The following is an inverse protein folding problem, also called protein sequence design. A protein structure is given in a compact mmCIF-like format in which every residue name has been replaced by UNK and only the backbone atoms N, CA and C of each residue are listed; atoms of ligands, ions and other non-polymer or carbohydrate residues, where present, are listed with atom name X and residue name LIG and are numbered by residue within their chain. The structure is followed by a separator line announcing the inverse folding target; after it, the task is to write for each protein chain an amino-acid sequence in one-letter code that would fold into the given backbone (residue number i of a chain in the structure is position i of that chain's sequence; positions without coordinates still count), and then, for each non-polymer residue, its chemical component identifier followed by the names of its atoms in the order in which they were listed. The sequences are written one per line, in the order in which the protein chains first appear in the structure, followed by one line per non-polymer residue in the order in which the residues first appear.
data_IF_277971513078
#
_entry.id   IF_277971513078
#
_cell.length_a   1.000
_cell.length_b   1.000
_cell.length_c   1.000
_cell.angle_alpha   90.00
_cell.angle_beta   90.00
_cell.angle_gamma   90.00
#
_symmetry.space_group_name_H-M   'P 1'
#
loop_
_entity.id
_entity.type
_entity.pdbx_description
1 polymer ?
#
# COMPACT_ATOMS: atom_id res chain seq x y z
N UNK A 1 -60.06 -38.71 -12.39
CA UNK A 1 -59.65 -38.85 -10.85
C UNK A 1 -58.43 -39.65 -10.92
N UNK A 2 -57.76 -39.84 -11.87
CA UNK A 2 -56.42 -40.83 -11.50
C UNK A 2 -54.49 -39.74 -11.94
N UNK A 3 -55.18 -38.45 -12.18
CA UNK A 3 -54.17 -37.45 -12.12
C UNK A 3 -54.39 -36.84 -11.20
N UNK A 4 -54.80 -36.65 -9.97
CA UNK A 4 -54.45 -35.81 -8.65
C UNK A 4 -54.07 -36.37 -7.81
N UNK A 5 -54.35 -38.19 -8.05
CA UNK A 5 -53.56 -38.95 -6.73
C UNK A 5 -51.92 -39.22 -7.23
N UNK A 6 -51.27 -38.68 -8.00
CA UNK A 6 -49.36 -38.99 -8.04
C UNK A 6 -49.31 -37.35 -8.06
N UNK A 7 -50.38 -36.52 -7.71
CA UNK A 7 -49.24 -35.13 -7.66
C UNK A 7 -49.21 -34.92 -5.94
N UNK A 8 -50.08 -35.42 -4.86
CA UNK A 8 -50.13 -35.76 -3.75
C UNK A 8 -49.17 -36.73 -3.20
N UNK A 9 -48.35 -37.33 -3.82
CA UNK A 9 -47.35 -39.06 -3.19
C UNK A 9 -46.23 -38.52 -3.63
N UNK A 10 -45.99 -37.49 -4.46
CA UNK A 10 -44.48 -36.71 -5.21
C UNK A 10 -44.65 -35.88 -3.61
N UNK A 11 -45.15 -35.20 -3.06
CA UNK A 11 -45.29 -33.67 -2.08
C UNK A 11 -44.89 -34.69 -1.14
N UNK A 12 -45.22 -36.01 -0.67
CA UNK A 12 -45.43 -36.50 0.42
C UNK A 12 -43.65 -37.38 1.21
N UNK A 13 -43.06 -37.58 -0.27
CA UNK A 13 -41.37 -37.93 -0.24
C UNK A 13 -40.47 -37.33 0.24
N UNK A 14 -40.64 -35.92 -0.48
CA UNK A 14 -39.58 -35.38 -0.09
C UNK A 14 -39.32 -34.50 0.86
N UNK A 15 -40.41 -34.89 2.30
CA UNK A 15 -39.94 -34.19 3.51
C UNK A 15 -39.16 -35.32 4.48
N UNK A 16 -39.16 -36.84 4.33
CA UNK A 16 -38.53 -37.60 5.27
C UNK A 16 -36.69 -38.01 4.48
N UNK A 17 -36.13 -37.67 4.50
CA UNK A 17 -34.68 -37.73 3.77
C UNK A 17 -33.94 -36.62 3.69
N UNK A 18 -33.76 -35.85 4.76
CA UNK A 18 -32.38 -35.22 5.66
C UNK A 18 -32.07 -34.76 6.78
N UNK A 19 -32.40 -35.92 7.56
CA UNK A 19 -31.74 -36.52 8.64
C UNK A 19 -29.93 -37.17 8.26
N UNK A 20 -29.45 -36.27 8.81
CA UNK A 20 -27.77 -36.81 8.56
C UNK A 20 -26.53 -36.18 7.72
N UNK A 21 -25.64 -35.85 8.27
CA UNK A 21 -24.78 -35.24 7.41
C UNK A 21 -24.80 -33.79 7.24
N UNK A 22 -24.63 -32.94 7.52
CA UNK A 22 -24.04 -31.70 7.94
C UNK A 22 -23.29 -31.15 8.94
N UNK A 23 -22.17 -31.42 9.47
CA UNK A 23 -21.45 -30.67 10.65
C UNK A 23 -20.84 -29.24 10.34
N UNK A 24 -21.40 -28.35 11.59
CA UNK A 24 -20.82 -27.21 11.60
C UNK A 24 -22.12 -25.52 11.26
N UNK A 25 -22.23 -25.14 12.66
CA UNK A 25 -22.96 -23.68 13.03
C UNK A 25 -24.36 -23.58 12.08
N UNK A 26 -25.19 -24.13 13.44
CA UNK A 26 -26.78 -23.27 13.02
C UNK A 26 -27.14 -22.17 13.72
N UNK A 27 -27.88 -21.37 13.62
CA UNK A 27 -28.18 -19.84 13.66
C UNK A 27 -29.40 -20.12 15.11
N UNK A 28 -29.16 -19.05 15.64
CA UNK A 28 -30.34 -19.16 16.67
C UNK A 28 -32.05 -18.91 15.81
N UNK A 29 -32.70 -19.89 17.30
CA UNK A 29 -34.09 -19.18 17.49
C UNK A 29 -34.67 -20.38 18.19
N UNK A 30 -34.74 -20.24 19.53
CA UNK A 30 -35.47 -20.55 20.54
C UNK A 30 -35.16 -21.12 22.19
N UNK A 31 -34.98 -19.56 22.49
CA UNK A 31 -34.84 -19.69 24.31
C UNK A 31 -36.06 -18.69 24.68
N UNK A 32 -37.14 -19.17 24.41
CA UNK A 32 -38.59 -18.29 25.33
C UNK A 32 -38.09 -18.68 26.89
N UNK A 33 -37.48 -18.46 27.63
CA UNK A 33 -37.76 -17.65 29.27
C UNK A 33 -37.01 -16.83 29.46
N UNK A 34 -37.16 -15.78 29.73
CA UNK A 34 -36.38 -14.37 30.88
C UNK A 34 -36.88 -15.16 32.26
N UNK A 35 -35.61 -15.09 33.01
CA UNK A 35 -35.69 -15.60 34.35
C UNK A 35 -35.90 -13.72 35.41
N UNK A 36 -36.85 -13.96 35.62
CA UNK A 36 -37.48 -12.94 36.49
C UNK A 36 -36.57 -13.36 38.03
N UNK A 37 -35.38 -12.52 38.33
CA UNK A 37 -34.86 -12.88 39.69
C UNK A 37 -34.89 -11.17 39.76
N UNK A 38 -35.59 -10.25 40.68
CA UNK A 38 -35.53 -9.08 41.33
C UNK A 38 -34.23 -8.10 40.97
N UNK A 39 -35.07 -7.32 40.02
CA UNK A 39 -33.99 -5.62 40.55
C UNK A 39 -35.36 -4.67 40.69
N UNK A 40 -36.02 -5.06 40.97
CA UNK A 40 -37.07 -3.79 40.99
C UNK A 40 -37.35 -2.69 42.23
N UNK A 41 -36.20 -2.77 43.13
CA UNK A 41 -36.40 -1.79 43.96
C UNK A 41 -35.55 -0.59 44.02
N UNK A 42 -34.34 -0.70 43.06
CA UNK A 42 -33.20 0.51 42.65
C UNK A 42 -33.79 1.81 41.37
N UNK A 43 -34.85 1.55 40.70
CA UNK A 43 -35.64 2.05 39.71
C UNK A 43 -36.63 3.09 40.14
N UNK A 44 -37.47 2.79 41.40
CA UNK A 44 -38.10 3.73 42.05
C UNK A 44 -37.69 4.95 42.84
N UNK A 45 -36.16 4.83 43.70
CA UNK A 45 -35.26 5.86 44.07
C UNK A 45 -34.95 7.04 43.20
N UNK A 46 -35.16 6.53 42.18
CA UNK A 46 -34.27 7.82 40.96
C UNK A 46 -34.86 8.31 39.58
N UNK A 47 -36.18 7.63 40.07
CA UNK A 47 -37.22 8.25 38.87
C UNK A 47 -38.31 9.02 40.26
N UNK A 48 -38.18 9.02 41.20
CA UNK A 48 -39.19 9.77 42.09
C UNK A 48 -38.70 11.00 42.93
N UNK A 49 -37.45 11.80 42.12
CA UNK A 49 -37.46 12.99 42.66
C UNK A 49 -36.56 14.19 41.66
N UNK A 50 -37.45 14.33 40.65
CA UNK A 50 -37.41 15.53 40.13
C UNK A 50 -38.58 15.98 39.51
N UNK A 51 -39.89 15.55 40.27
CA UNK A 51 -40.80 16.68 39.98
C UNK A 51 -41.58 16.89 41.69
N UNK A 52 -41.07 18.04 41.43
CA UNK A 52 -42.36 19.07 42.31
C UNK A 52 -42.50 20.47 41.34
N UNK A 53 -43.78 20.36 40.80
CA UNK A 53 -44.51 22.09 41.28
C UNK A 53 -43.31 22.90 40.25
N UNK A 54 -43.96 23.58 39.56
CA UNK A 54 -44.70 25.42 39.24
C UNK A 54 -45.38 25.33 37.88
N UNK A 55 -47.13 25.06 37.93
CA UNK A 55 -47.81 26.08 36.89
C UNK A 55 -47.18 27.64 37.79
N UNK A 56 -46.32 28.08 36.97
CA UNK A 56 -46.12 29.33 36.70
C UNK A 56 -46.44 30.57 35.55
N UNK A 57 -47.22 31.30 35.69
CA UNK A 57 -47.79 32.33 33.97
C UNK A 57 -47.05 33.45 34.49
N UNK A 58 -45.48 33.05 33.86
CA UNK A 58 -44.37 34.18 33.31
C UNK A 58 -43.61 34.33 32.42
N UNK A 59 -43.88 34.80 30.95
CA UNK A 59 -43.13 34.32 29.58
C UNK A 59 -41.84 34.84 29.55
N UNK A 60 -41.01 35.06 30.89
CA UNK A 60 -39.95 34.83 30.90
C UNK A 60 -38.88 33.88 31.47
N UNK A 61 -39.26 33.00 31.99
CA UNK A 61 -38.92 31.60 32.75
C UNK A 61 -38.86 30.42 31.55
N UNK A 62 -39.62 31.04 30.81
CA UNK A 62 -40.63 29.86 30.12
C UNK A 62 -39.00 29.57 28.73
N UNK A 63 -38.33 30.35 28.42
CA UNK A 63 -37.14 30.05 27.63
C UNK A 63 -35.72 29.86 28.34
N UNK A 64 -35.43 30.24 29.73
CA UNK A 64 -34.60 29.55 30.60
C UNK A 64 -34.83 27.57 30.38
N UNK A 65 -36.08 27.73 30.86
CA UNK A 65 -36.33 26.18 31.10
C UNK A 65 -36.39 25.51 29.33
N UNK A 66 -36.49 26.05 28.07
CA UNK A 66 -36.69 25.45 26.87
C UNK A 66 -35.31 24.91 26.37
N UNK A 67 -34.19 26.53 27.16
CA UNK A 67 -33.15 26.31 26.56
C UNK A 67 -32.04 25.05 27.51
N UNK A 68 -32.32 24.52 28.73
CA UNK A 68 -31.74 24.21 29.37
C UNK A 68 -32.79 22.17 29.11
N UNK A 69 -33.74 22.35 28.63
CA UNK A 69 -34.39 21.04 27.91
C UNK A 69 -33.50 20.71 26.81
N UNK A 70 -33.41 21.63 25.30
CA UNK A 70 -32.97 21.32 24.50
C UNK A 70 -31.11 20.92 24.45
N UNK A 71 -30.72 21.43 25.49
CA UNK A 71 -29.25 21.20 25.93
C UNK A 71 -29.13 19.39 26.30
N UNK A 72 -30.12 18.86 27.30
CA UNK A 72 -30.09 18.08 27.98
C UNK A 72 -30.67 16.91 26.85
N UNK A 73 -31.74 17.25 26.01
CA UNK A 73 -32.11 16.50 24.60
C UNK A 73 -30.82 16.36 23.82
N UNK A 74 -30.20 17.27 23.52
CA UNK A 74 -28.95 16.87 22.72
C UNK A 74 -28.09 16.28 23.37
N UNK A 75 -27.57 15.90 24.89
CA UNK A 75 -26.77 15.34 25.46
C UNK A 75 -27.29 14.22 25.49
N UNK A 76 -28.73 13.65 25.73
CA UNK A 76 -29.20 12.35 25.46
C UNK A 76 -28.69 11.86 24.00
N UNK A 77 -29.11 12.62 23.14
CA UNK A 77 -28.56 11.92 21.53
C UNK A 77 -27.22 11.20 21.59
N UNK A 78 -26.60 12.00 22.46
CA UNK A 78 -25.03 11.64 22.18
C UNK A 78 -24.83 10.49 22.72
N UNK A 79 -25.25 10.39 24.34
CA UNK A 79 -25.04 9.73 24.96
C UNK A 79 -25.68 8.37 24.39
N UNK A 80 -26.72 7.91 23.59
CA UNK A 80 -27.52 7.49 23.13
C UNK A 80 -26.59 6.34 21.93
N UNK A 81 -25.85 7.78 21.04
CA UNK A 81 -25.03 7.49 20.33
C UNK A 81 -23.87 6.48 20.67
N UNK A 82 -22.94 6.98 22.35
CA UNK A 82 -21.57 6.14 23.05
C UNK A 82 -22.26 4.72 23.35
N UNK A 83 -23.48 4.61 23.50
CA UNK A 83 -24.26 3.15 23.91
C UNK A 83 -24.06 2.27 22.54
N UNK A 84 -24.63 3.26 21.68
CA UNK A 84 -25.05 2.40 20.01
C UNK A 84 -23.83 1.91 19.75
N UNK A 85 -22.85 2.89 19.93
CA UNK A 85 -20.85 2.64 19.45
C UNK A 85 -20.44 1.67 20.03
N UNK A 86 -20.32 1.31 21.63
CA UNK A 86 -19.84 0.66 22.55
C UNK A 86 -20.68 -1.03 22.31
N UNK A 87 -21.89 -1.00 22.61
CA UNK A 87 -22.84 -1.79 21.84
C UNK A 87 -22.39 -2.85 20.69
N UNK A 88 -21.67 -1.59 19.95
CA UNK A 88 -21.47 -2.73 18.09
C UNK A 88 -19.91 -1.41 17.84
N UNK A 89 -19.24 -2.44 19.05
CA UNK A 89 -17.66 -2.12 19.00
C UNK A 89 -16.88 -2.72 17.80
N UNK A 90 -17.79 -3.70 17.04
CA UNK A 90 -16.91 -4.13 15.94
C UNK A 90 -17.02 -3.37 15.05
N UNK A 91 -18.06 -2.64 14.73
CA UNK A 91 -17.95 -1.29 13.71
C UNK A 91 -16.77 0.11 14.11
N UNK A 92 -16.84 -0.09 15.03
CA UNK A 92 -15.77 0.96 15.65
C UNK A 92 -14.71 0.36 15.36
N UNK A 93 -13.76 -1.05 15.70
CA UNK A 93 -12.73 -1.11 15.11
C UNK A 93 -12.62 -0.93 13.88
N UNK A 94 -13.49 -1.73 12.69
CA UNK A 94 -13.11 -1.53 11.76
C UNK A 94 -12.96 -0.40 10.79
N UNK A 95 -13.72 0.95 11.20
CA UNK A 95 -13.97 1.96 11.04
C UNK A 95 -12.17 2.45 11.25
N UNK A 96 -11.48 2.17 12.45
CA UNK A 96 -10.16 2.25 12.38
C UNK A 96 -9.42 1.79 12.00
N UNK A 97 -9.42 0.45 11.98
CA UNK A 97 -8.73 -1.07 11.57
C UNK A 97 -8.36 -1.16 10.19
N UNK A 98 -9.58 -1.04 9.22
CA UNK A 98 -9.27 -1.15 7.71
C UNK A 98 -9.00 0.35 6.89
N UNK A 99 -9.37 1.96 7.25
CA UNK A 99 -8.61 2.55 6.74
C UNK A 99 -7.06 2.95 7.08
N UNK A 100 -6.92 2.11 8.04
CA UNK A 100 -5.30 2.04 8.85
C UNK A 100 -4.41 0.97 7.80
N UNK A 101 -5.04 -0.01 7.78
CA UNK A 101 -4.39 -1.34 6.53
C UNK A 101 -4.49 -0.76 5.63
N UNK A 102 -5.15 -0.33 4.93
CA UNK A 102 -5.00 0.38 3.52
C UNK A 102 -4.24 1.67 3.37
N UNK A 103 -4.09 2.69 4.60
CA UNK A 103 -3.11 3.33 4.26
C UNK A 103 -1.41 2.93 4.55
N UNK A 104 -1.33 1.71 5.45
CA UNK A 104 -0.04 0.64 5.75
C UNK A 104 0.08 0.18 3.91
N UNK A 105 -0.78 -0.19 3.42
CA UNK A 105 -0.33 -0.68 2.49
C UNK A 105 0.00 0.08 1.07
N UNK A 106 -0.79 1.28 1.45
CA UNK A 106 -0.39 2.61 0.50
C UNK A 106 0.88 3.22 0.64
N UNK A 107 0.99 3.51 1.95
CA UNK A 107 2.99 3.97 2.41
C UNK A 107 4.03 2.74 2.08
N UNK A 108 3.32 1.29 2.28
CA UNK A 108 4.60 0.23 1.77
C UNK A 108 4.45 -0.15 0.43
N UNK A 109 3.60 0.05 -0.43
CA UNK A 109 3.64 -0.13 -2.15
C UNK A 109 4.53 1.42 -2.63
N UNK A 110 4.39 2.71 -2.46
CA UNK A 110 5.33 3.98 -2.37
C UNK A 110 6.71 3.40 -1.85
N UNK A 111 6.71 3.12 -0.54
CA UNK A 111 8.15 2.89 -0.55
C UNK A 111 8.93 1.77 -0.65
N UNK A 112 8.43 0.46 -1.29
CA UNK A 112 8.72 -0.39 -1.84
C UNK A 112 9.14 0.15 -3.49
N UNK A 113 8.12 0.63 -3.98
CA UNK A 113 8.49 1.62 -5.46
C UNK A 113 9.96 2.88 -5.19
N UNK A 114 9.94 3.36 -4.47
CA UNK A 114 11.42 4.28 -3.64
C UNK A 114 12.38 3.43 -3.97
N UNK A 115 12.31 2.57 -3.18
CA UNK A 115 13.62 1.98 -2.15
C UNK A 115 14.20 1.18 -3.31
N UNK A 116 13.71 0.96 -4.52
CA UNK A 116 14.46 0.34 -5.76
C UNK A 116 15.97 1.21 -5.67
N UNK A 117 16.11 2.57 -5.28
CA UNK A 117 16.98 3.31 -5.25
C UNK A 117 18.11 3.15 -3.95
N UNK A 118 18.36 2.25 -3.73
CA UNK A 118 19.68 2.14 -2.81
C UNK A 118 20.37 3.18 -2.85
N UNK A 119 20.89 4.33 -2.22
CA UNK A 119 21.85 5.50 -2.25
C UNK A 119 23.35 4.60 -2.07
N UNK A 120 23.46 3.63 -1.36
CA UNK A 120 24.62 2.99 -0.86
C UNK A 120 24.42 1.47 -1.16
N UNK A 121 25.50 1.19 -2.29
CA UNK A 121 25.94 -0.51 -2.07
C UNK A 121 26.83 -0.99 -1.51
N UNK A 122 27.13 -2.16 -1.08
CA UNK A 122 27.94 -2.46 -0.08
C UNK A 122 28.82 -3.08 -1.01
N UNK A 123 29.81 -2.54 -0.92
CA UNK A 123 31.53 -3.00 -1.43
C UNK A 123 31.61 -4.82 -2.03
N UNK A 124 31.51 -5.30 -3.60
CA UNK A 124 31.77 -6.84 -3.51
C UNK A 124 32.72 -7.35 -3.82
N UNK A 125 33.48 -8.27 -2.73
CA UNK A 125 34.55 -8.90 -2.86
C UNK A 125 34.57 -9.89 -4.38
N UNK A 126 35.20 -9.44 -5.30
CA UNK A 126 35.17 -10.49 -6.78
C UNK A 126 35.32 -11.78 -6.45
N UNK A 127 34.81 -12.56 -5.30
CA UNK A 127 35.17 -13.98 -4.92
C UNK A 127 33.96 -15.23 -5.47
N UNK A 128 34.46 -15.95 -6.29
CA UNK A 128 33.27 -16.98 -6.97
C UNK A 128 32.99 -17.70 -5.84
N UNK A 129 33.28 -18.39 -4.82
CA UNK A 129 33.06 -18.78 -3.70
C UNK A 129 32.40 -18.28 -2.74
N UNK A 130 32.34 -16.75 -2.89
CA UNK A 130 31.24 -16.04 -1.80
C UNK A 130 30.15 -15.43 -2.61
N UNK A 131 30.20 -15.35 -3.90
CA UNK A 131 28.90 -15.04 -4.69
C UNK A 131 27.94 -16.02 -5.51
N UNK A 132 28.87 -17.00 -6.12
CA UNK A 132 28.33 -18.37 -6.32
C UNK A 132 28.04 -19.50 -5.83
N UNK A 133 28.83 -19.73 -4.58
CA UNK A 133 29.06 -20.18 -3.95
C UNK A 133 29.96 -21.65 -4.74
N UNK A 134 29.42 -23.27 -4.64
CA UNK A 134 30.24 -24.53 -5.56
C UNK A 134 29.54 -24.14 -6.78
N UNK A 135 30.90 -24.44 -7.53
CA UNK A 135 30.69 -23.97 -9.39
C UNK A 135 30.89 -25.14 -9.84
N UNK A 136 30.97 -25.26 -11.07
CA UNK A 136 31.36 -26.08 -12.19
C UNK A 136 32.63 -25.32 -12.97
N UNK A 137 33.73 -25.33 -13.65
CA UNK A 137 34.45 -25.18 -14.29
C UNK A 137 35.41 -26.04 -15.16
N UNK A 138 36.33 -25.22 -15.92
CA UNK A 138 37.01 -26.41 -16.92
C UNK A 138 38.37 -25.34 -17.01
N UNK A 139 39.29 -26.11 -17.35
CA UNK A 139 40.55 -26.05 -18.15
C UNK A 139 41.24 -26.45 -19.87
N UNK A 140 41.36 -25.84 -20.31
CA UNK A 140 42.48 -26.79 -21.04
C UNK A 140 44.18 -25.91 -21.70
N UNK A 141 44.79 -26.68 -21.95
CA UNK A 141 46.27 -26.42 -22.20
C UNK A 141 46.60 -27.48 -23.52
N UNK A 142 47.22 -27.11 -24.47
CA UNK A 142 47.27 -27.17 -25.92
C UNK A 142 48.82 -28.34 -25.69
N UNK A 143 49.90 -28.27 -24.08
CA UNK A 143 51.14 -28.86 -24.67
C UNK A 143 51.46 -29.11 -23.29
N UNK A 144 51.86 -30.79 -22.86
CA UNK A 144 52.42 -31.36 -21.89
C UNK A 144 53.91 -30.59 -21.06
N UNK A 145 54.15 -29.42 -21.67
CA UNK A 145 55.34 -28.84 -21.24
C UNK A 145 54.91 -27.17 -20.94
N UNK A 146 53.56 -26.71 -20.65
CA UNK A 146 52.47 -25.88 -20.47
C UNK A 146 52.20 -26.41 -18.70
N UNK A 147 52.55 -27.72 -18.66
CA UNK A 147 52.03 -28.17 -16.88
C UNK A 147 51.83 -27.26 -16.16
N UNK A 148 52.92 -26.64 -15.46
CA UNK A 148 52.94 -25.81 -14.47
C UNK A 148 52.17 -24.21 -14.63
N UNK A 149 51.69 -23.42 -15.81
CA UNK A 149 50.65 -22.76 -15.55
C UNK A 149 49.66 -23.31 -15.37
N UNK A 150 49.07 -24.84 -16.05
CA UNK A 150 47.49 -25.26 -16.13
C UNK A 150 47.13 -25.66 -14.35
N UNK A 151 48.40 -26.50 -13.92
CA UNK A 151 48.36 -26.26 -12.92
C UNK A 151 48.12 -25.51 -11.28
N UNK A 152 49.19 -24.23 -11.77
CA UNK A 152 48.71 -22.78 -11.16
C UNK A 152 46.97 -22.93 -11.63
N UNK A 153 46.56 -22.96 -12.56
CA UNK A 153 45.10 -22.44 -13.29
C UNK A 153 44.04 -23.07 -12.21
N UNK A 154 44.67 -24.56 -12.74
CA UNK A 154 43.47 -25.59 -11.35
C UNK A 154 43.90 -24.94 -10.15
N UNK A 155 45.11 -24.79 -9.39
CA UNK A 155 44.96 -24.99 -7.87
C UNK A 155 43.87 -23.31 -7.73
N UNK A 156 44.39 -22.54 -8.60
CA UNK A 156 43.29 -21.23 -8.26
C UNK A 156 41.89 -21.44 -8.39
N UNK A 157 41.22 -22.33 -9.49
CA UNK A 157 39.99 -22.96 -9.15
C UNK A 157 39.78 -23.58 -8.13
N UNK A 158 40.62 -24.39 -7.89
CA UNK A 158 40.18 -25.08 -6.63
C UNK A 158 39.97 -24.51 -5.39
N UNK A 159 40.94 -23.54 -5.16
CA UNK A 159 40.71 -22.46 -4.37
C UNK A 159 39.50 -22.05 -4.02
N UNK A 160 38.94 -21.33 -5.14
CA UNK A 160 37.70 -20.87 -5.09
C UNK A 160 36.44 -21.91 -5.35
N UNK A 161 36.82 -22.99 -4.75
CA UNK A 161 35.26 -24.04 -4.89
C UNK A 161 34.57 -24.24 -5.92
N UNK A 162 35.55 -24.37 -7.02
CA UNK A 162 35.54 -24.20 -9.11
C UNK A 162 35.65 -25.44 -9.17
N UNK A 163 34.88 -26.55 -9.46
CA UNK A 163 35.08 -28.43 -9.60
C UNK A 163 35.61 -27.89 -11.04
N UNK A 164 37.03 -27.82 -11.45
CA UNK A 164 37.45 -27.69 -12.82
C UNK A 164 37.85 -29.39 -13.27
N UNK A 165 37.34 -29.73 -14.61
CA UNK A 165 37.73 -30.41 -15.34
C UNK A 165 38.64 -30.20 -16.64
N UNK A 166 39.40 -31.26 -16.74
CA UNK A 166 40.44 -30.54 -18.06
C UNK A 166 39.93 -31.24 -19.03
N UNK A 167 39.67 -30.54 -19.60
CA UNK A 167 39.02 -30.47 -21.16
C UNK A 167 39.79 -30.12 -22.54
N UNK A 168 39.96 -31.06 -23.28
CA UNK A 168 40.60 -31.47 -25.14
C UNK A 168 40.19 -30.16 -25.99
N UNK A 169 38.90 -29.94 -25.91
CA UNK A 169 38.46 -29.10 -26.78
C UNK A 169 37.22 -28.26 -26.20
N UNK A 170 37.35 -27.02 -25.67
CA UNK A 170 36.87 -26.05 -25.00
C UNK A 170 35.29 -26.00 -25.43
N UNK A 171 35.17 -25.58 -26.84
CA UNK A 171 34.54 -25.04 -27.29
C UNK A 171 33.08 -26.15 -27.51
N UNK A 172 33.47 -27.53 -27.95
CA UNK A 172 33.12 -28.31 -27.97
C UNK A 172 32.12 -28.83 -26.48
N UNK A 173 32.62 -28.71 -25.50
CA UNK A 173 33.26 -28.80 -23.74
C UNK A 173 31.68 -27.99 -23.94
N UNK A 174 31.68 -26.79 -23.56
CA UNK A 174 30.58 -25.68 -23.53
C UNK A 174 29.20 -26.19 -23.97
N UNK A 175 29.31 -26.55 -25.39
CA UNK A 175 28.20 -26.63 -26.54
C UNK A 175 27.50 -27.85 -25.76
N UNK A 176 28.02 -28.74 -25.16
CA UNK A 176 27.79 -30.45 -24.80
C UNK A 176 26.64 -30.06 -23.56
N UNK A 177 27.73 -29.05 -22.69
CA UNK A 177 27.09 -28.89 -21.26
C UNK A 177 26.36 -28.10 -21.65
N UNK A 178 25.63 -26.95 -22.59
CA UNK A 178 24.63 -26.34 -22.70
C UNK A 178 23.37 -26.65 -22.77
N UNK A 179 23.79 -28.08 -23.07
CA UNK A 179 22.32 -28.96 -23.97
C UNK A 179 21.34 -29.05 -22.70
N UNK A 180 21.69 -29.01 -21.39
CA UNK A 180 21.45 -29.05 -20.12
C UNK A 180 21.45 -26.98 -19.81
N UNK A 181 20.26 -26.54 -20.36
CA UNK A 181 20.18 -25.11 -19.92
C UNK A 181 19.91 -24.68 -18.73
N UNK A 182 19.39 -25.56 -17.62
CA UNK A 182 19.20 -25.54 -16.10
C UNK A 182 20.97 -25.70 -15.70
N UNK A 183 21.84 -26.30 -15.97
CA UNK A 183 22.84 -26.93 -15.09
C UNK A 183 23.83 -25.56 -16.20
N UNK A 184 23.91 -24.96 -17.30
CA UNK A 184 24.37 -24.17 -17.95
C UNK A 184 24.31 -22.69 -17.45
N UNK A 185 22.91 -22.12 -16.67
CA UNK A 185 22.85 -21.01 -16.13
C UNK A 185 23.21 -21.21 -14.67
N UNK A 186 23.25 -22.31 -13.64
CA UNK A 186 23.47 -22.37 -12.68
C UNK A 186 24.82 -22.79 -11.88
N UNK A 187 25.75 -23.52 -12.57
CA UNK A 187 26.80 -24.44 -12.43
C UNK A 187 28.05 -23.59 -12.94
N UNK A 188 28.15 -23.40 -14.22
CA UNK A 188 29.42 -23.01 -14.88
C UNK A 188 29.51 -21.72 -15.32
N UNK A 189 30.75 -21.23 -14.78
CA UNK A 189 30.44 -19.53 -14.36
C UNK A 189 32.24 -19.17 -15.00
N UNK A 190 33.16 -19.80 -15.00
CA UNK A 190 34.22 -19.75 -15.59
C UNK A 190 35.25 -20.65 -16.09
N UNK A 191 35.72 -20.68 -17.36
CA UNK A 191 37.40 -21.36 -17.76
C UNK A 191 38.18 -20.89 -18.24
N UNK A 192 39.38 -21.75 -18.27
CA UNK A 192 40.61 -20.69 -18.82
C UNK A 192 41.34 -21.92 -19.97
N UNK A 193 41.75 -21.37 -21.06
CA UNK A 193 42.22 -21.80 -22.72
C UNK A 193 43.85 -21.26 -22.63
N UNK A 194 44.65 -22.07 -22.28
CA UNK A 194 46.30 -21.70 -22.69
C UNK A 194 46.76 -22.46 -23.91
N UNK A 195 46.63 -21.68 -25.05
CA UNK A 195 47.30 -22.11 -26.45
C UNK A 195 49.02 -21.38 -26.41
N UNK A 196 48.95 -21.68 -27.63
CA UNK A 196 50.24 -20.59 -27.98
C UNK A 196 49.78 -20.31 -29.62
N UNK A 197 50.51 -18.63 -29.49
CA UNK A 197 50.40 -18.25 -31.25
C UNK A 197 51.52 -18.78 -31.63
N UNK A 198 51.44 -18.81 -33.03
CA UNK A 198 52.02 -19.42 -34.05
C UNK A 198 53.04 -18.69 -34.14
N UNK A 199 53.63 -17.51 -33.28
CA UNK A 199 54.58 -16.68 -33.50
C UNK A 199 55.39 -16.94 -32.22
N UNK A 200 54.85 -17.99 -31.10
CA UNK A 200 55.57 -18.52 -30.24
C UNK A 200 55.42 -17.79 -29.25
N UNK A 201 54.24 -16.72 -28.95
CA UNK A 201 53.73 -16.01 -27.59
C UNK A 201 52.51 -16.91 -26.87
N UNK A 202 52.37 -16.63 -25.67
CA UNK A 202 51.64 -17.73 -24.98
C UNK A 202 50.04 -16.98 -24.98
N UNK A 203 48.87 -17.61 -25.44
CA UNK A 203 48.00 -16.99 -25.58
C UNK A 203 47.34 -17.23 -24.47
N UNK A 204 46.25 -16.97 -23.58
CA UNK A 204 45.89 -16.70 -22.69
C UNK A 204 44.49 -16.25 -22.45
N UNK A 205 43.31 -17.29 -22.82
CA UNK A 205 42.14 -16.90 -23.22
C UNK A 205 41.22 -17.27 -21.42
N UNK A 206 40.64 -16.30 -21.28
CA UNK A 206 39.84 -16.32 -20.23
C UNK A 206 37.95 -16.66 -20.39
N UNK A 207 37.40 -17.58 -19.89
CA UNK A 207 35.97 -17.79 -20.59
C UNK A 207 34.80 -17.43 -19.36
N UNK A 208 33.84 -16.92 -19.56
CA UNK A 208 33.26 -16.52 -18.43
C UNK A 208 32.20 -16.82 -18.89
N UNK A 209 30.57 -16.89 -18.37
CA UNK A 209 29.03 -17.10 -18.51
C UNK A 209 28.50 -16.11 -18.62
N UNK A 210 28.41 -15.27 -19.83
CA UNK A 210 27.14 -14.04 -19.51
C UNK A 210 26.19 -13.54 -18.94
N UNK A 211 25.47 -14.89 -18.68
CA UNK A 211 24.77 -15.08 -17.99
C UNK A 211 24.86 -14.34 -16.03
N UNK A 212 25.51 -14.93 -16.21
CA UNK A 212 25.73 -14.46 -14.47
C UNK A 212 27.26 -13.09 -14.46
N UNK A 213 26.25 -12.29 -13.31
CA UNK A 213 26.68 -10.50 -13.93
C UNK A 213 28.28 -10.44 -13.67
N UNK A 214 28.56 -11.11 -12.79
CA UNK A 214 30.04 -11.02 -12.17
C UNK A 214 30.90 -12.33 -12.86
N UNK A 215 30.85 -12.81 -13.61
CA UNK A 215 31.47 -13.92 -14.03
C UNK A 215 32.93 -13.30 -15.12
N UNK A 216 32.56 -12.19 -15.56
CA UNK A 216 33.29 -11.67 -16.49
C UNK A 216 34.76 -11.30 -15.93
N UNK A 217 34.79 -10.37 -15.14
CA UNK A 217 35.44 -10.02 -14.33
C UNK A 217 36.25 -11.09 -12.98
N UNK A 218 35.45 -12.10 -12.61
CA UNK A 218 36.26 -13.07 -11.80
C UNK A 218 36.61 -14.35 -12.63
N UNK A 219 36.38 -13.87 -14.22
CA UNK A 219 37.24 -15.25 -15.09
C UNK A 219 38.58 -14.33 -14.98
N UNK A 220 38.75 -13.62 -15.26
CA UNK A 220 40.21 -12.55 -15.72
C UNK A 220 41.06 -12.71 -14.39
N UNK A 221 40.63 -12.61 -13.55
CA UNK A 221 40.96 -12.26 -11.88
C UNK A 221 41.67 -14.08 -11.21
N UNK A 222 40.90 -14.50 -12.17
CA UNK A 222 41.59 -16.32 -11.46
C UNK A 222 42.30 -16.54 -12.86
N UNK A 223 42.46 -15.59 -13.97
CA UNK A 223 43.60 -16.16 -15.08
C UNK A 223 45.05 -15.18 -14.15
N UNK A 224 44.59 -14.20 -14.16
CA UNK A 224 46.05 -13.19 -13.75
C UNK A 224 46.10 -13.84 -12.41
N UNK A 225 45.49 -14.59 -11.58
CA UNK A 225 46.22 -14.74 -10.47
C UNK A 225 47.23 -16.53 -10.75
N UNK A 226 46.45 -17.24 -11.74
CA UNK A 226 47.18 -18.20 -11.74
C UNK A 226 48.47 -17.82 -12.75
N UNK A 227 48.41 -16.78 -13.49
CA UNK A 227 49.23 -16.43 -14.03
C UNK A 227 50.47 -16.04 -12.91
N UNK A 228 49.82 -14.95 -11.89
CA UNK A 228 50.72 -14.28 -10.66
C UNK A 228 51.65 -15.54 -9.96
N UNK A 229 50.95 -17.13 -9.46
CA UNK A 229 51.00 -17.81 -8.96
C UNK A 229 52.25 -18.89 -10.01
N UNK A 230 52.28 -18.86 -10.84
CA UNK A 230 53.12 -19.58 -12.10
C UNK A 230 54.52 -18.10 -11.72
N UNK A 231 54.54 -17.16 -12.03
CA UNK A 231 56.08 -16.56 -12.13
C UNK A 231 56.41 -16.18 -10.40
N UNK A 232 55.50 -15.82 -9.59
CA UNK A 232 56.04 -15.76 -7.86
C UNK A 232 55.21 -16.73 -7.61
N UNK A 233 56.09 -17.81 -6.90
CA UNK A 233 55.78 -19.02 -5.92
C UNK A 233 54.62 -18.46 -4.34
N UNK A 234 53.55 -18.35 -4.98
CA UNK A 234 52.16 -17.86 -3.72
C UNK A 234 52.01 -16.47 -3.95
N UNK A 235 51.79 -16.01 -4.88
CA UNK A 235 50.96 -14.90 -4.92
C UNK A 235 49.62 -14.84 -5.15
N UNK A 236 49.21 -13.74 -4.79
CA UNK A 236 47.29 -13.99 -4.78
C UNK A 236 46.47 -12.29 -4.87
N UNK A 237 45.81 -12.33 -5.84
CA UNK A 237 45.36 -11.45 -6.32
C UNK A 237 43.84 -11.16 -5.81
N UNK A 238 43.42 -9.93 -4.63
CA UNK A 238 42.13 -10.01 -4.08
C UNK A 238 41.41 -8.69 -4.79
N UNK A 239 40.62 -8.63 -5.56
CA UNK A 239 39.99 -7.58 -6.22
C UNK A 239 38.24 -7.27 -5.53
N UNK A 240 38.26 -5.71 -5.27
CA UNK A 240 36.83 -5.68 -4.67
C UNK A 240 36.04 -4.24 -5.81
N UNK A 241 35.22 -4.87 -5.81
CA UNK A 241 33.56 -4.25 -6.87
C UNK A 241 33.55 -2.94 -5.69
N UNK A 242 33.65 -1.93 -5.32
CA UNK A 242 33.35 -0.81 -4.66
C UNK A 242 32.55 0.23 -5.26
N UNK A 243 31.32 -0.27 -5.94
CA UNK A 243 30.56 0.97 -6.53
C UNK A 243 30.24 2.41 -5.89
N UNK A 244 30.61 3.55 -6.87
CA UNK A 244 30.55 4.57 -6.37
C UNK A 244 28.97 5.12 -6.01
N UNK A 245 29.00 5.92 -4.73
CA UNK A 245 27.77 6.44 -4.33
C UNK A 245 26.93 6.76 -5.80
N UNK A 246 25.83 6.39 -6.24
CA UNK A 246 24.79 6.90 -7.39
C UNK A 246 25.03 8.34 -6.58
N UNK A 247 25.34 9.34 -7.35
CA UNK A 247 25.09 10.58 -7.71
C UNK A 247 23.58 11.35 -7.89
N UNK A 248 22.70 11.21 -7.04
CA UNK A 248 21.33 11.17 -6.98
C UNK A 248 20.49 11.48 -8.05
N UNK A 249 21.21 10.80 -9.60
CA UNK A 249 19.68 10.77 -10.12
C UNK A 249 18.98 9.62 -10.47
N UNK A 250 19.05 9.07 -9.40
CA UNK A 250 18.15 8.06 -9.09
C UNK A 250 17.23 8.55 -8.07
N UNK A 251 17.13 9.98 -7.35
CA UNK A 251 16.13 10.73 -6.60
C UNK A 251 15.08 11.58 -7.82
N UNK A 252 15.74 11.25 -9.07
CA UNK A 252 15.00 12.06 -10.07
C UNK A 252 13.41 11.23 -9.99
N UNK A 253 12.36 11.28 -9.24
CA UNK A 253 11.05 10.43 -9.53
C UNK A 253 10.84 10.27 -11.16
N UNK A 254 11.55 9.45 -11.50
CA UNK A 254 11.34 9.14 -12.93
C UNK A 254 9.98 8.81 -13.28
N UNK A 255 9.66 9.18 -14.61
CA UNK A 255 8.03 9.08 -14.83
C UNK A 255 7.13 8.13 -14.48
N UNK A 256 7.82 6.70 -14.33
CA UNK A 256 7.86 5.51 -13.83
C UNK A 256 7.18 5.64 -12.63
N UNK A 257 8.29 6.25 -11.73
CA UNK A 257 8.03 6.36 -9.94
C UNK A 257 7.05 7.40 -10.18
N UNK A 258 7.08 8.28 -10.56
CA UNK A 258 5.78 9.41 -10.46
C UNK A 258 4.37 9.24 -10.82
N UNK A 259 3.94 7.99 -11.93
CA UNK A 259 3.12 7.38 -12.02
C UNK A 259 2.50 6.52 -11.01
N UNK A 260 3.30 5.91 -10.12
CA UNK A 260 3.20 4.85 -9.45
C UNK A 260 2.59 5.43 -8.03
N UNK A 261 3.58 6.83 -7.69
CA UNK A 261 2.92 7.48 -6.52
C UNK A 261 1.55 8.31 -6.73
N UNK A 262 1.65 8.81 -7.78
CA UNK A 262 -0.43 9.33 -8.57
C UNK A 262 -0.89 7.86 -8.38
N UNK A 263 -0.99 7.05 -8.63
CA UNK A 263 -1.99 5.72 -8.99
C UNK A 263 -1.81 4.87 -7.28
N UNK A 264 -0.98 4.49 -6.41
CA UNK A 264 -0.66 4.24 -5.45
C UNK A 264 -1.90 4.96 -4.11
N UNK A 265 -1.63 6.46 -4.64
CA UNK A 265 -2.18 7.71 -3.71
C UNK A 265 -3.33 8.02 -4.10
N UNK A 266 -3.87 7.70 -5.42
CA UNK A 266 -5.49 7.88 -5.68
C UNK A 266 -6.32 5.94 -5.88
N UNK A 267 -5.51 5.28 -5.71
CA UNK A 267 -6.31 4.12 -5.47
C UNK A 267 -6.28 4.14 -3.67
N UNK A 268 -5.65 3.64 -2.84
CA UNK A 268 -5.56 3.54 -1.38
C UNK A 268 -6.58 4.63 -0.29
N UNK A 269 -5.97 5.68 -0.85
CA UNK A 269 -6.37 6.80 0.16
C UNK A 269 -7.73 7.05 0.44
N UNK A 270 -8.41 7.13 -1.55
CA UNK A 270 -10.11 6.88 -1.87
C UNK A 270 -10.42 6.10 -1.35
N UNK A 271 -10.29 4.64 -1.33
CA UNK A 271 -11.13 3.97 -0.23
C UNK A 271 -10.83 2.90 0.83
N UNK A 272 -9.63 4.01 1.65
CA UNK A 272 -9.96 3.82 2.80
C UNK A 272 -10.59 4.76 3.67
N UNK A 273 -10.70 6.24 3.10
CA UNK A 273 -12.06 7.05 3.34
C UNK A 273 -12.82 6.87 2.82
N UNK A 274 -13.23 6.45 1.78
CA UNK A 274 -14.16 6.05 1.05
C UNK A 274 -15.48 4.30 2.55
N UNK A 275 -14.76 4.49 2.37
CA UNK A 275 -14.90 3.01 3.56
C UNK A 275 -15.45 3.58 4.46
N UNK A 276 -14.69 4.57 5.70
CA UNK A 276 -15.18 5.40 6.00
C UNK A 276 -15.91 6.22 6.03
N UNK A 277 -16.65 6.94 5.09
CA UNK A 277 -17.45 7.81 5.24
C UNK A 277 -18.72 6.80 5.01
N UNK A 278 -18.68 6.00 4.14
CA UNK A 278 -19.54 4.48 3.74
C UNK A 278 -20.40 4.04 5.37
N UNK A 279 -19.30 3.62 5.95
CA UNK A 279 -19.51 2.94 7.67
C UNK A 279 -20.98 4.07 8.28
N UNK A 280 -20.07 5.19 7.90
CA UNK A 280 -21.59 6.71 8.87
C UNK A 280 -23.15 6.06 7.99
N UNK A 281 -23.39 5.72 6.71
CA UNK A 281 -25.01 5.09 6.62
C UNK A 281 -25.07 4.18 7.34
N UNK A 282 -24.68 3.20 8.33
CA UNK A 282 -25.06 2.66 8.40
C UNK A 282 -26.10 2.65 9.71
N UNK A 283 -25.91 3.83 10.79
CA UNK A 283 -26.99 4.00 11.79
C UNK A 283 -28.14 4.66 11.11
N UNK A 284 -28.62 5.67 10.27
CA UNK A 284 -29.44 6.19 9.65
C UNK A 284 -30.24 5.43 8.92
N UNK A 285 -29.92 4.17 8.14
CA UNK A 285 -30.78 3.27 7.98
C UNK A 285 -31.00 2.31 8.83
N UNK A 286 -30.34 2.28 9.77
CA UNK A 286 -30.58 0.65 10.91
C UNK A 286 -31.97 1.58 11.80
N UNK A 287 -31.94 2.99 11.82
CA UNK A 287 -32.52 3.89 12.93
C UNK A 287 -34.40 3.74 11.79
N UNK A 288 -34.16 3.86 10.59
CA UNK A 288 -34.90 4.21 9.72
C UNK A 288 -35.81 3.10 9.80
N UNK A 289 -34.85 1.63 9.29
CA UNK A 289 -35.60 0.05 9.49
C UNK A 289 -36.32 -0.06 10.92
N UNK A 290 -35.63 0.10 12.30
CA UNK A 290 -36.09 -0.19 13.27
C UNK A 290 -37.26 0.89 13.34
N UNK A 291 -37.75 2.03 12.52
CA UNK A 291 -38.63 3.14 13.01
C UNK A 291 -38.19 3.89 14.58
N UNK A 292 -37.21 4.13 14.54
CA UNK A 292 -36.77 4.61 15.92
C UNK A 292 -36.39 6.39 15.79
N UNK A 293 -35.79 6.16 14.51
CA UNK A 293 -36.19 8.16 14.49
C UNK A 293 -37.83 8.46 14.09
N UNK A 294 -38.65 7.56 13.88
CA UNK A 294 -39.73 7.91 14.14
C UNK A 294 -40.60 8.38 15.17
N UNK A 295 -39.85 7.69 16.23
CA UNK A 295 -40.36 7.53 17.50
C UNK A 295 -39.98 8.34 18.15
N UNK A 296 -38.62 8.83 17.90
CA UNK A 296 -37.40 10.51 18.37
C UNK A 296 -38.51 11.69 17.99
N UNK A 297 -38.78 11.20 16.82
CA UNK A 297 -39.48 12.91 16.30
C UNK A 297 -40.80 13.34 16.57
N UNK A 298 -41.77 11.84 17.06
CA UNK A 298 -43.01 11.93 18.10
C UNK A 298 -42.96 11.84 19.59
N UNK A 299 -41.62 11.98 20.22
CA UNK A 299 -41.22 12.52 21.34
C UNK A 299 -41.01 14.17 21.56
N UNK A 300 -41.30 14.86 20.53
CA UNK A 300 -40.85 15.89 20.36
C UNK A 300 -39.36 16.67 20.28
N UNK A 301 -38.65 15.79 19.68
CA UNK A 301 -37.03 16.39 19.23
C UNK A 301 -36.95 16.78 17.91
N UNK A 302 -36.15 18.03 17.73
CA UNK A 302 -36.32 18.74 16.75
C UNK A 302 -35.92 18.11 15.29
N UNK A 303 -35.78 17.64 14.28
CA UNK A 303 -35.35 17.17 13.33
C UNK A 303 -34.24 17.24 12.90
N UNK A 304 -33.55 19.06 13.15
CA UNK A 304 -32.17 19.39 12.95
C UNK A 304 -31.59 18.67 13.82
N UNK A 305 -32.14 18.89 15.32
CA UNK A 305 -30.91 18.44 16.29
C UNK A 305 -30.41 17.30 16.15
N UNK A 306 -31.52 16.41 15.84
CA UNK A 306 -31.48 14.85 15.57
C UNK A 306 -30.01 14.55 14.45
N UNK A 307 -30.22 15.45 13.47
CA UNK A 307 -28.80 15.60 12.20
C UNK A 307 -27.47 16.21 13.05
N UNK A 308 -27.77 17.02 13.54
CA UNK A 308 -26.50 17.83 13.94
C UNK A 308 -26.14 16.44 15.32
N UNK A 309 -26.49 16.19 16.45
CA UNK A 309 -26.07 15.24 17.23
C UNK A 309 -25.12 14.31 16.56
N UNK A 310 -25.71 13.77 15.22
CA UNK A 310 -25.48 12.56 14.72
C UNK A 310 -24.40 13.08 13.84
N UNK A 311 -24.56 13.99 13.58
CA UNK A 311 -23.00 14.41 12.38
C UNK A 311 -22.03 14.86 13.45
N UNK A 312 -22.34 15.61 14.55
CA UNK A 312 -20.87 15.81 15.68
C UNK A 312 -20.85 14.36 15.88
N UNK A 313 -20.88 13.31 16.46
CA UNK A 313 -20.50 12.04 17.00
C UNK A 313 -19.77 11.11 15.39
N UNK A 314 -20.02 11.44 14.63
CA UNK A 314 -19.78 10.50 13.41
C UNK A 314 -18.37 11.37 13.04
N UNK A 315 -18.67 12.41 12.84
CA UNK A 315 -17.20 13.70 12.76
C UNK A 315 -16.32 13.47 13.85
N UNK A 316 -16.58 13.18 15.08
CA UNK A 316 -15.63 12.90 16.52
C UNK A 316 -14.93 11.85 16.49
N UNK A 317 -15.75 10.51 15.55
CA UNK A 317 -15.18 9.79 15.10
C UNK A 317 -13.95 9.53 13.63
N UNK A 318 -14.44 10.30 12.85
CA UNK A 318 -13.89 10.82 11.44
C UNK A 318 -12.50 10.68 11.75
N UNK A 319 -12.58 11.97 12.65
CA UNK A 319 -11.09 13.05 13.40
C UNK A 319 -10.47 12.32 14.52
N UNK A 320 -10.95 11.09 15.12
CA UNK A 320 -9.93 9.99 15.81
C UNK A 320 -9.47 9.10 14.95
N UNK A 321 -10.20 8.67 13.62
CA UNK A 321 -9.55 7.89 12.31
C UNK A 321 -8.17 8.34 11.96
N UNK A 322 -8.68 9.94 11.40
CA UNK A 322 -7.79 10.86 10.54
C UNK A 322 -5.99 10.87 11.43
N UNK A 323 -6.41 10.79 12.65
CA UNK A 323 -5.02 11.03 13.27
C UNK A 323 -4.62 9.61 13.41
N UNK A 324 -5.14 8.35 13.85
CA UNK A 324 -4.94 7.38 13.55
C UNK A 324 -4.34 7.10 12.11
N UNK A 325 -4.63 7.68 11.05
CA UNK A 325 -3.97 7.36 9.75
C UNK A 325 -2.90 7.80 9.21
N UNK A 326 -2.33 8.91 10.53
CA UNK A 326 -0.89 9.41 9.85
C UNK A 326 0.16 8.75 10.44
N UNK A 327 0.45 7.64 11.59
CA UNK A 327 1.17 6.29 12.22
C UNK A 327 1.41 5.47 11.12
N UNK A 328 1.21 5.41 9.85
CA UNK A 328 1.69 5.02 8.50
C UNK A 328 2.67 5.89 7.65
N UNK A 329 2.59 6.96 7.74
CA UNK A 329 3.37 7.83 7.21
C UNK A 329 4.84 8.20 8.53
N UNK A 330 4.21 8.22 9.49
CA UNK A 330 5.72 8.29 10.47
C UNK A 330 6.52 7.05 10.23
N UNK A 331 5.71 5.77 10.07
CA UNK A 331 6.73 3.98 9.98
C UNK A 331 7.28 3.87 8.83
N UNK A 332 6.19 4.45 7.52
CA UNK A 332 6.90 3.86 6.21
C UNK A 332 7.42 4.91 5.30
N UNK A 333 7.32 5.89 5.92
CA UNK A 333 8.07 7.78 5.01
C UNK A 333 8.41 8.97 5.81
N UNK A 334 9.16 8.62 6.81
CA UNK A 334 9.68 9.52 7.84
C UNK A 334 10.21 10.84 7.30
N UNK A 335 11.24 10.49 6.52
CA UNK A 335 12.04 11.56 6.02
C UNK A 335 10.83 12.73 4.55
N UNK A 336 10.06 11.59 3.81
CA UNK A 336 9.29 12.95 3.24
C UNK A 336 8.13 14.02 3.93
N UNK A 337 7.08 12.78 5.24
CA UNK A 337 6.52 13.25 5.54
C UNK A 337 6.88 14.48 6.74
N UNK A 338 7.98 13.93 7.65
CA UNK A 338 8.28 14.68 8.92
C UNK A 338 9.85 14.77 9.01
N UNK A 339 10.17 15.65 7.36
CA UNK A 339 11.34 16.37 7.24
C UNK A 339 11.36 17.54 7.73
N UNK A 340 12.11 18.61 7.13
CA UNK A 340 12.31 20.10 7.49
C UNK A 340 11.26 20.56 7.06
N UNK A 341 9.99 20.27 5.93
CA UNK A 341 8.88 20.81 5.93
C UNK A 341 7.83 19.84 6.01
N UNK A 342 7.63 20.41 7.45
CA UNK A 342 6.54 19.44 8.29
C UNK A 342 5.12 19.97 8.12
N UNK A 343 5.09 20.80 6.91
CA UNK A 343 3.50 21.60 6.64
C UNK A 343 2.67 20.29 5.65
N UNK A 344 3.31 19.15 5.05
CA UNK A 344 2.96 17.94 4.56
C UNK A 344 2.25 17.32 4.97
N UNK A 345 2.67 16.90 6.09
CA UNK A 345 1.48 16.33 7.40
C UNK A 345 0.49 17.20 7.46
N UNK A 346 0.29 18.13 8.29
CA UNK A 346 -0.30 19.07 8.69
C UNK A 346 -1.61 19.14 7.53
N UNK A 347 -0.89 19.23 6.35
CA UNK A 347 -1.74 19.11 5.08
C UNK A 347 -2.91 18.28 4.66
N UNK A 348 -1.89 17.14 4.93
CA UNK A 348 -2.56 15.75 4.62
C UNK A 348 -3.60 15.55 5.77
N UNK A 349 -3.44 16.55 7.11
CA UNK A 349 -4.85 15.80 8.18
C UNK A 349 -6.24 16.68 7.61
N UNK A 350 -5.57 17.90 6.95
CA UNK A 350 -6.37 19.47 7.12
C UNK A 350 -7.53 19.08 5.81
N UNK A 351 -6.58 17.42 4.96
CA UNK A 351 -7.40 17.57 3.97
C UNK A 351 -8.16 16.16 4.11
N UNK A 352 -8.14 15.13 5.43
CA UNK A 352 -8.83 14.28 5.89
C UNK A 352 -9.97 15.26 6.28
N UNK A 353 -9.86 15.70 7.54
CA UNK A 353 -10.56 16.79 8.26
C UNK A 353 -11.87 17.29 7.30
N UNK A 354 -11.54 17.93 6.27
CA UNK A 354 -12.22 18.36 5.18
C UNK A 354 -12.97 17.59 4.53
N UNK A 355 -12.20 16.35 4.16
CA UNK A 355 -13.05 15.42 3.37
C UNK A 355 -14.26 14.75 4.50
N UNK A 356 -13.90 14.63 5.82
CA UNK A 356 -15.01 14.53 6.41
C UNK A 356 -15.87 15.14 6.83
N UNK A 357 -16.33 16.65 6.68
CA UNK A 357 -17.00 17.46 6.50
C UNK A 357 -17.52 17.47 5.53
N UNK A 358 -17.45 17.20 4.19
CA UNK A 358 -17.97 17.27 3.01
C UNK A 358 -18.81 15.83 2.69
N UNK A 359 -18.11 14.23 3.47
CA UNK A 359 -18.58 13.04 2.22
C UNK A 359 -19.29 12.76 3.87
N UNK A 360 -19.69 13.06 5.13
CA UNK A 360 -20.92 12.50 6.24
C UNK A 360 -21.94 12.80 5.61
N UNK A 361 -22.22 14.72 4.94
CA UNK A 361 -23.71 14.85 5.01
C UNK A 361 -23.92 14.00 3.47
N UNK A 362 -22.80 13.56 2.50
CA UNK A 362 -23.42 13.76 1.34
C UNK A 362 -22.93 11.86 1.46
N UNK A 363 -22.89 11.13 2.49
CA UNK A 363 -23.65 9.65 2.63
C UNK A 363 -24.86 9.73 3.16
N UNK A 364 -24.92 10.66 4.25
CA UNK A 364 -26.61 10.64 4.69
C UNK A 364 -27.70 10.23 3.65
N UNK A 365 -27.12 11.61 2.69
CA UNK A 365 -28.16 11.93 1.14
C UNK A 365 -28.55 10.12 0.81
N UNK A 366 -27.25 9.49 0.68
CA UNK A 366 -27.01 8.35 -0.04
C UNK A 366 -27.77 7.19 0.63
N UNK A 367 -27.59 7.49 1.78
CA UNK A 367 -28.92 6.89 2.93
C UNK A 367 -30.02 6.25 2.89
N UNK A 368 -30.73 7.76 2.19
CA UNK A 368 -32.25 7.69 2.12
C UNK A 368 -32.25 6.73 1.07
N UNK A 369 -31.97 6.16 -0.10
CA UNK A 369 -32.06 5.27 -1.19
C UNK A 369 -32.16 3.80 -0.78
N UNK A 370 -31.70 3.63 0.35
CA UNK A 370 -31.47 2.39 0.75
C UNK A 370 -32.68 1.83 2.12
N UNK A 371 -33.16 0.23 1.96
CA UNK A 371 -33.99 0.20 3.39
C UNK A 371 -33.25 -0.89 4.01
N UNK A 372 -32.15 -1.88 3.60
CA UNK A 372 -31.54 -2.67 3.81
C UNK A 372 -30.32 -1.78 4.33
N UNK A 373 -29.79 -1.92 5.43
CA UNK A 373 -28.14 -1.60 6.14
C UNK A 373 -27.12 -2.06 5.56
N UNK A 374 -26.74 -3.49 5.14
CA UNK A 374 -25.92 -4.29 4.55
C UNK A 374 -26.12 -3.68 3.08
N UNK A 375 -26.89 -3.80 2.19
CA UNK A 375 -26.75 -3.39 1.07
C UNK A 375 -26.52 -1.79 0.63
N UNK A 376 -27.46 -0.92 1.55
CA UNK A 376 -27.10 0.65 1.93
C UNK A 376 -24.98 0.89 1.74
N UNK A 377 -24.49 0.09 2.71
CA UNK A 377 -23.36 0.01 3.07
C UNK A 377 -22.54 -0.54 1.77
N UNK A 378 -22.01 -1.55 1.43
CA UNK A 378 -21.54 -2.10 0.18
C UNK A 378 -22.22 -1.52 -1.27
N UNK A 379 -23.32 -0.91 -1.71
CA UNK A 379 -22.99 0.29 -2.62
C UNK A 379 -22.59 1.46 -2.44
N UNK A 380 -22.61 2.17 -1.63
CA UNK A 380 -22.17 3.38 -0.71
C UNK A 380 -20.22 3.46 -1.37
N UNK A 381 -19.92 1.94 -0.37
CA UNK A 381 -18.26 1.69 -0.83
C UNK A 381 -18.49 1.75 -2.27
N UNK A 382 -19.24 1.01 -2.87
CA UNK A 382 -19.11 0.56 -4.39
C UNK A 382 -19.06 2.16 -5.34
N UNK A 383 -20.02 2.84 -4.80
CA UNK A 383 -20.02 3.92 -5.24
C UNK A 383 -18.61 4.73 -4.89
N UNK A 384 -18.14 4.97 -3.67
CA UNK A 384 -17.09 5.38 -3.27
C UNK A 384 -15.77 4.97 -4.10
N UNK A 385 -15.64 3.67 -4.05
CA UNK A 385 -14.54 3.24 -5.06
C UNK A 385 -14.60 3.51 -6.22
N UNK A 386 -15.56 3.63 -7.46
CA UNK A 386 -15.76 3.91 -8.94
C UNK A 386 -15.41 5.26 -8.87
N UNK A 387 -16.09 6.22 -7.87
CA UNK A 387 -15.70 7.61 -8.19
C UNK A 387 -14.34 7.92 -7.61
N UNK A 388 -13.87 7.37 -6.59
CA UNK A 388 -12.75 7.94 -6.19
C UNK A 388 -11.22 6.91 -7.05
N UNK A 389 -11.65 5.65 -6.89
CA UNK A 389 -10.21 4.53 -7.47
C UNK A 389 -10.66 4.38 -8.74
N UNK A 390 -11.87 4.67 -9.35
CA UNK A 390 -11.97 4.68 -11.16
C UNK A 390 -11.80 5.50 -11.64
N UNK A 391 -12.79 6.83 -11.31
CA UNK A 391 -12.35 8.09 -12.26
C UNK A 391 -11.25 8.98 -11.52
N UNK A 392 -11.08 8.90 -10.52
CA UNK A 392 -9.80 9.94 -9.54
C UNK A 392 -8.03 9.24 -10.27
N UNK A 393 -8.25 7.24 -10.69
CA UNK A 393 -6.84 7.24 -10.64
C UNK A 393 -6.93 7.41 -12.82
N UNK A 394 -7.84 7.17 -13.13
CA UNK A 394 -7.51 7.14 -14.94
C UNK A 394 -7.55 8.37 -14.96
N UNK A 395 -8.17 9.12 -14.70
CA UNK A 395 -8.41 10.38 -15.25
C UNK A 395 -6.86 11.42 -14.91
N UNK A 396 -6.15 11.29 -13.40
CA UNK A 396 -4.91 11.77 -13.58
C UNK A 396 -3.59 11.03 -14.05
N UNK A 397 -3.93 9.82 -13.88
CA UNK A 397 -2.91 8.57 -15.19
C UNK A 397 -3.08 9.35 -16.54
N UNK A 398 -4.21 9.92 -17.50
CA UNK A 398 -4.29 10.32 -18.67
C UNK A 398 -3.02 11.54 -18.64
N UNK A 399 -3.78 12.45 -17.55
CA UNK A 399 -3.35 13.88 -17.72
C UNK A 399 -1.93 13.76 -16.99
N UNK A 400 -1.46 12.63 -16.71
CA UNK A 400 0.01 12.61 -16.44
C UNK A 400 0.84 12.37 -17.75
N UNK A 401 0.44 11.32 -19.05
CA UNK A 401 0.69 11.29 -19.71
C UNK A 401 1.21 12.37 -20.81
N UNK A 402 2.38 12.60 -20.98
CA UNK A 402 2.92 13.56 -22.07
C UNK A 402 2.49 13.42 -23.62
N UNK A 403 2.07 12.46 -24.14
CA UNK A 403 1.96 12.33 -25.19
C UNK A 403 0.01 12.66 -25.90
N UNK A 404 -0.15 13.46 -24.85
CA UNK A 404 -1.94 13.31 -24.99
C UNK A 404 -2.15 14.64 -26.16
N UNK A 405 -3.10 14.90 -26.69
CA UNK A 405 -2.89 16.05 -27.20
C UNK A 405 -4.08 17.28 -26.73
N UNK A 406 -3.72 18.47 -27.24
CA UNK A 406 -4.04 19.56 -26.27
C UNK A 406 -5.54 19.79 -26.03
N UNK A 407 -6.45 19.11 -27.10
CA UNK A 407 -7.91 19.24 -27.30
C UNK A 407 -8.33 18.36 -25.98
N UNK A 408 -8.19 16.94 -26.19
CA UNK A 408 -8.49 16.22 -25.27
C UNK A 408 -7.56 16.46 -23.29
N UNK A 409 -6.82 16.87 -23.45
CA UNK A 409 -5.85 17.58 -21.93
C UNK A 409 -7.62 18.71 -21.54
N UNK A 410 -8.28 19.61 -22.51
CA UNK A 410 -8.90 20.35 -22.18
C UNK A 410 -10.14 19.88 -21.49
N UNK A 411 -10.59 18.47 -22.73
CA UNK A 411 -11.62 18.15 -22.63
C UNK A 411 -11.78 17.15 -20.83
N UNK A 412 -10.46 16.80 -20.30
CA UNK A 412 -10.36 15.97 -19.12
C UNK A 412 -10.09 17.23 -18.32
N UNK A 413 -9.47 17.92 -18.39
CA UNK A 413 -9.65 19.55 -17.45
C UNK A 413 -10.99 19.33 -17.07
N UNK A 414 -11.70 20.02 -17.86
CA UNK A 414 -13.78 19.89 -18.00
C UNK A 414 -14.12 18.77 -16.90
N UNK A 415 -13.77 17.45 -17.66
CA UNK A 415 -14.21 16.58 -17.31
C UNK A 415 -14.44 15.85 -15.44
N UNK A 416 -12.88 16.68 -15.37
CA UNK A 416 -12.45 16.27 -13.56
C UNK A 416 -12.84 17.25 -12.84
N UNK A 417 -13.11 18.68 -13.43
CA UNK A 417 -14.20 19.67 -12.38
C UNK A 417 -15.40 19.42 -12.44
N UNK A 418 -16.25 18.79 -13.03
CA UNK A 418 -17.82 18.12 -13.22
C UNK A 418 -17.35 16.96 -11.75
N UNK A 419 -16.70 16.49 -11.97
CA UNK A 419 -16.43 15.03 -11.03
C UNK A 419 -15.87 15.87 -9.75
N UNK A 420 -15.55 16.66 -9.09
CA UNK A 420 -14.97 17.03 -8.24
C UNK A 420 -16.63 17.49 -7.55
N UNK A 421 -17.51 17.26 -7.45
CA UNK A 421 -18.97 17.15 -6.96
C UNK A 421 -18.94 16.12 -5.84
N UNK A 422 -17.92 15.09 -6.22
CA UNK A 422 -18.07 13.80 -5.78
C UNK A 422 -16.59 13.64 -4.42
N UNK A 423 -16.86 13.78 -3.41
CA UNK A 423 -15.76 14.14 -2.16
C UNK A 423 -14.68 12.79 -2.29
N UNK A 424 -14.87 11.84 -2.92
CA UNK A 424 -13.85 11.35 -2.92
C UNK A 424 -13.26 11.02 -3.78
N UNK A 425 -13.86 11.54 -4.87
CA UNK A 425 -12.44 12.36 -6.41
C UNK A 425 -11.86 13.15 -5.93
N UNK A 426 -12.44 14.11 -5.50
CA UNK A 426 -11.74 15.78 -4.42
C UNK A 426 -10.64 15.08 -4.15
N UNK A 427 -10.81 14.20 -3.05
CA UNK A 427 -9.66 13.42 -1.67
C UNK A 427 -8.38 13.02 -2.91
N UNK A 428 -9.68 11.67 -4.18
CA UNK A 428 -8.09 11.34 -4.54
C UNK A 428 -6.87 11.95 -5.22
N UNK A 429 -8.04 13.20 -6.42
CA UNK A 429 -7.01 14.03 -6.68
C UNK A 429 -6.04 15.43 -6.07
N UNK A 430 -6.69 15.28 -4.49
CA UNK A 430 -5.61 16.02 -3.63
C UNK A 430 -4.64 15.27 -2.96
N UNK A 431 -4.61 14.07 -2.84
CA UNK A 431 -3.72 13.14 -2.00
C UNK A 431 -2.45 13.05 -3.19
N UNK A 432 -3.04 12.89 -4.54
CA UNK A 432 -2.24 12.63 -5.47
C UNK A 432 -1.19 13.38 -5.67
N UNK A 433 -1.72 15.03 -5.68
CA UNK A 433 -1.10 16.54 -5.73
C UNK A 433 -0.59 16.25 -4.65
N UNK A 434 -0.59 16.56 -3.50
CA UNK A 434 -0.08 16.25 -2.10
C UNK A 434 1.51 15.24 -2.24
N UNK A 435 1.00 14.25 -2.30
CA UNK A 435 2.37 13.32 -2.36
C UNK A 435 3.28 13.45 -3.35
N UNK A 436 3.04 13.85 -4.78
CA UNK A 436 3.84 13.99 -5.34
C UNK A 436 4.84 15.40 -5.52
N UNK A 437 3.88 16.27 -4.79
CA UNK A 437 4.72 17.63 -4.14
C UNK A 437 5.81 17.42 -3.19
N UNK A 438 4.94 16.37 -1.64
CA UNK A 438 6.10 15.95 -0.51
C UNK A 438 6.78 15.25 -1.19
N UNK A 439 6.99 14.37 -2.15
CA UNK A 439 8.04 13.44 -2.87
C UNK A 439 9.25 14.51 -3.37
N UNK A 440 8.69 15.19 -4.18
CA UNK A 440 9.63 16.39 -4.87
C UNK A 440 10.06 16.90 -3.72
N UNK A 441 9.62 17.44 -2.92
CA UNK A 441 10.08 18.48 -1.79
C UNK A 441 11.24 17.51 -1.02
N UNK A 442 11.19 16.33 -0.66
CA UNK A 442 12.10 15.37 0.05
C UNK A 442 13.14 15.28 -0.78
N UNK A 443 12.92 15.01 -1.99
CA UNK A 443 14.13 15.15 -2.54
C UNK A 443 14.84 16.09 -2.78
N UNK A 444 14.19 17.11 -2.98
CA UNK A 444 15.70 18.53 -3.11
C UNK A 444 15.92 18.88 -1.82
N UNK A 445 15.49 18.68 -0.41
CA UNK A 445 16.08 18.38 1.05
C UNK A 445 16.92 17.07 1.02
N UNK A 446 17.12 15.91 0.27
CA UNK A 446 18.39 15.12 0.48
C UNK A 446 19.21 15.97 -0.20
N UNK A 447 19.37 16.95 -1.32
CA UNK A 447 20.71 17.02 -2.03
C UNK A 447 21.67 17.87 -0.82
N UNK A 448 22.77 17.55 -1.21
CA UNK A 448 23.47 18.72 -0.04
C UNK A 448 23.41 19.97 -0.71
N UNK A 449 23.73 21.54 -0.25
CA UNK A 449 23.54 22.36 -0.84
C UNK A 449 24.70 22.69 -1.87
N UNK A 450 25.99 22.51 -1.87
CA UNK A 450 26.80 22.40 -2.92
C UNK A 450 26.26 21.84 -3.82
N UNK A 451 25.72 20.62 -4.17
CA UNK A 451 25.63 19.81 -5.35
C UNK A 451 23.91 20.50 -6.06
N UNK A 452 23.38 21.19 -5.16
CA UNK A 452 22.27 21.76 -5.40
C UNK A 452 22.62 22.88 -6.30
N UNK A 453 23.41 23.95 -5.62
CA UNK A 453 24.34 25.27 -6.10
C UNK A 453 24.89 24.69 -7.60
N UNK A 454 25.57 23.99 -7.49
CA UNK A 454 26.14 23.64 -9.23
C UNK A 454 25.06 22.88 -9.89
N UNK A 455 23.98 22.04 -9.74
CA UNK A 455 23.21 21.45 -10.71
C UNK A 455 22.22 22.81 -10.85
N UNK A 456 21.71 23.76 -10.59
CA UNK A 456 20.95 24.70 -10.72
C UNK A 456 21.70 26.16 -11.12
N UNK A 457 23.20 26.16 -11.20
CA UNK A 457 24.14 26.53 -12.00
C UNK A 457 24.27 26.25 -13.58
N UNK A 458 24.14 25.07 -13.75
CA UNK A 458 23.91 24.25 -15.14
C UNK A 458 23.12 24.81 -16.44
N UNK A 459 23.78 25.28 -17.26
CA UNK A 459 23.41 25.57 -18.81
C UNK A 459 22.60 24.60 -19.63
N UNK A 460 22.47 22.69 -18.75
CA UNK A 460 22.02 21.86 -19.29
C UNK A 460 20.47 22.58 -18.73
N UNK A 461 19.96 23.00 -18.11
CA UNK A 461 18.67 22.98 -16.41
C UNK A 461 17.61 23.48 -17.87
N UNK A 462 16.86 22.48 -18.09
CA UNK A 462 15.68 23.31 -18.94
C UNK A 462 14.88 22.83 -17.82
N UNK A 463 13.41 23.45 -18.41
CA UNK A 463 11.73 23.68 -17.31
C UNK A 463 11.51 22.41 -17.35
N UNK A 464 12.04 21.25 -18.10
CA UNK A 464 11.44 19.47 -17.83
C UNK A 464 12.72 19.31 -16.92
N UNK A 465 13.84 19.70 -16.62
CA UNK A 465 14.37 18.52 -15.89
C UNK A 465 13.51 18.42 -14.02
N UNK A 466 14.05 17.33 -13.92
CA UNK A 466 13.32 17.23 -12.14
C UNK A 466 13.80 18.08 -11.30
N UNK A 467 15.03 18.71 -11.29
CA UNK A 467 15.55 19.63 -9.92
C UNK A 467 15.18 21.13 -10.06
N UNK A 468 14.34 21.35 -11.56
CA UNK A 468 14.16 22.30 -11.47
C UNK A 468 13.30 23.32 -10.70
N UNK A 469 12.55 22.76 -10.11
CA UNK A 469 11.96 23.06 -8.92
C UNK A 469 12.17 23.22 -7.46
N UNK A 470 13.26 22.07 -7.63
CA UNK A 470 14.40 22.30 -6.30
C UNK A 470 15.19 23.92 -6.50
N UNK A 471 15.31 24.44 -7.46
CA UNK A 471 16.05 25.44 -8.24
C UNK A 471 15.45 26.72 -7.61
N UNK A 472 14.17 26.74 -7.75
CA UNK A 472 13.35 27.90 -7.25
C UNK A 472 12.57 27.97 -6.08
#
# INVERSE_FOLDING_TARGET
MKEVLEILTMRRQTCLRKREVLFLLQPLVNSSRPKYILFTRLKQILLGKILPHMIDIRGGALVLTSYRKLGNQFVAQLIKRFHYSKRHWSVLIAQLAIPLLLMCLCMYSIKSSISQYRTEYDPLKMDISSVYGKTDGFYYSERPNLSGLADSLKNVLDSNKVSAQKVSEPTHFVLNYGKDITKYYKKIVVGGAIDRDPTGALNLTAWYNDQMFHSMPMALLVMHTALLQNTVNGGSISLTNAPLPELQSGYSIDIGGKLTVIITATVFAPLALGFLSASFTLVPIHERATKAKLLQLMSGIPAVMYWTAMFLWDYLVHCIACIFMIIPYAIFAHYAFFGKHSISTGTSLLLMFLYGWSSIPFSYLASFVFSKGNAGFASVVGFCAAAGVGAGSTFKAMLSTSNISEKVRNDLKIATWFLRIFPTFSLGTGFSNLFVITYGNSICESLPPEDLNMTCKSPLMTSESAFFKCCK
#
